data_IF_162131407741
#
_entry.id   IF_162131407741
#
_cell.length_a   1.000
_cell.length_b   1.000
_cell.length_c   1.000
_cell.angle_alpha   90.00
_cell.angle_beta   90.00
_cell.angle_gamma   90.00
#
_symmetry.space_group_name_H-M   'P 1'
#
loop_
_entity.id
_entity.type
_entity.pdbx_description
1 polymer ?
#
# COMPACT_ATOMS: atom_id res chain seq x y z
N UNK A 1 -22.48 -4.42 11.17
CA UNK A 1 -22.12 -4.01 9.58
C UNK A 1 -20.67 -3.63 9.42
N UNK A 2 -20.58 -4.85 8.94
CA UNK A 2 -18.50 -4.88 8.64
C UNK A 2 -18.17 -4.97 7.21
N UNK A 3 -18.01 -3.66 6.69
CA UNK A 3 -18.17 -3.00 5.23
C UNK A 3 -16.94 -3.75 4.42
N UNK A 4 -16.59 -5.14 4.90
CA UNK A 4 -15.48 -5.88 4.31
C UNK A 4 -15.07 -5.79 2.63
N UNK A 5 -15.45 -4.59 2.03
CA UNK A 5 -15.34 -4.74 0.23
C UNK A 5 -13.78 -4.42 -0.20
N UNK A 6 -12.94 -4.49 0.48
CA UNK A 6 -11.31 -4.29 0.46
C UNK A 6 -10.37 -4.97 1.24
N UNK A 7 -10.27 -5.86 1.30
CA UNK A 7 -9.70 -6.75 2.39
C UNK A 7 -7.97 -6.32 2.30
N UNK A 8 -7.47 -5.65 0.95
CA UNK A 8 -6.44 -5.37 0.70
C UNK A 8 -5.83 -4.16 0.48
N UNK A 9 -5.00 -3.32 0.91
CA UNK A 9 -4.55 -1.87 0.86
C UNK A 9 -3.19 -1.90 0.36
N UNK A 10 -3.10 -0.63 -0.45
CA UNK A 10 -1.59 -0.94 -0.69
C UNK A 10 -1.18 0.68 0.00
N UNK A 11 0.04 0.13 0.23
CA UNK A 11 0.37 1.32 1.36
C UNK A 11 1.61 1.64 0.76
N UNK A 12 2.19 3.44 0.50
CA UNK A 12 3.61 3.47 0.19
C UNK A 12 3.94 4.51 1.31
N UNK A 13 5.24 3.73 1.75
CA UNK A 13 6.20 4.11 2.82
C UNK A 13 7.60 5.28 2.28
N UNK A 14 7.16 6.56 2.98
CA UNK A 14 8.60 7.37 2.32
C UNK A 14 9.54 7.26 3.23
N UNK A 15 10.39 8.19 2.88
CA UNK A 15 12.13 7.65 3.33
C UNK A 15 11.76 8.79 5.09
N UNK A 16 10.75 9.79 5.14
CA UNK A 16 10.57 10.27 6.33
C UNK A 16 10.00 9.65 7.61
N UNK A 17 9.29 7.86 7.21
CA UNK A 17 8.15 7.22 7.60
C UNK A 17 6.81 7.68 7.84
N UNK A 18 6.57 8.35 6.73
CA UNK A 18 4.94 8.30 6.14
C UNK A 18 4.74 7.28 5.62
N UNK A 19 3.52 7.11 5.96
CA UNK A 19 2.50 5.87 5.33
C UNK A 19 1.45 6.63 4.71
N UNK A 20 1.22 6.49 3.40
CA UNK A 20 -0.05 7.06 2.58
C UNK A 20 -0.57 5.85 2.18
N UNK A 21 -1.96 5.83 1.91
CA UNK A 21 -2.97 4.42 1.27
C UNK A 21 -3.09 4.95 -0.05
N UNK A 22 -2.66 4.41 -0.75
CA UNK A 22 -2.65 4.43 -2.62
C UNK A 22 -3.62 3.84 -2.88
N UNK A 23 -4.59 3.10 -2.53
CA UNK A 23 -5.55 2.57 -2.74
C UNK A 23 -5.80 1.32 -1.90
N UNK A 24 -7.29 0.85 -1.85
CA UNK A 24 -7.33 -0.31 -1.70
C UNK A 24 -8.13 -1.18 -2.87
N UNK A 25 -8.43 -2.53 -2.29
CA UNK A 25 -8.35 -3.59 -3.21
C UNK A 25 -9.22 -4.77 -2.91
N UNK A 26 -10.30 -5.69 -4.16
CA UNK A 26 -10.91 -6.44 -3.55
C UNK A 26 -10.05 -7.67 -3.41
N UNK A 27 -9.04 -7.84 -4.59
CA UNK A 27 -8.20 -9.34 -4.40
C UNK A 27 -6.92 -8.54 -4.72
N UNK A 28 -6.22 -9.39 -3.79
CA UNK A 28 -4.88 -9.83 -3.71
C UNK A 28 -3.69 -9.47 -4.86
N UNK A 29 -4.58 -10.01 -6.47
CA UNK A 29 -3.97 -10.23 -7.00
C UNK A 29 -4.10 -8.65 -7.75
N UNK A 30 -4.71 -7.60 -7.65
CA UNK A 30 -5.00 -6.41 -8.15
C UNK A 30 -3.98 -5.73 -7.27
N UNK A 31 -3.91 -6.35 -5.89
CA UNK A 31 -3.10 -5.54 -5.03
C UNK A 31 -1.45 -5.07 -5.61
N UNK A 32 -1.47 -6.78 -5.43
CA UNK A 32 0.01 -7.21 -6.37
C UNK A 32 0.34 -6.19 -7.36
N UNK A 33 -0.57 -6.45 -8.62
CA UNK A 33 -0.45 -6.19 -10.16
C UNK A 33 -0.24 -4.12 -9.90
N UNK A 34 -0.89 -3.87 -8.83
CA UNK A 34 -0.86 -2.28 -8.74
C UNK A 34 0.67 -2.00 -7.46
N UNK A 35 1.08 -3.09 -6.59
CA UNK A 35 2.74 -2.76 -5.89
C UNK A 35 3.67 -2.86 -7.36
N UNK A 36 3.39 -3.72 -8.46
CA UNK A 36 4.83 -4.15 -9.20
C UNK A 36 4.35 -2.55 -9.92
N UNK A 37 3.19 -2.32 -10.51
CA UNK A 37 3.04 -0.68 -10.99
C UNK A 37 3.78 0.19 -10.04
N UNK A 38 3.38 0.04 -9.33
CA UNK A 38 4.18 0.73 -8.17
C UNK A 38 5.65 1.16 -7.81
N UNK A 39 6.16 0.28 -7.88
CA UNK A 39 7.77 -0.40 -7.68
C UNK A 39 8.28 0.84 -8.71
N UNK A 40 8.06 0.91 -10.12
CA UNK A 40 8.68 1.79 -10.87
C UNK A 40 8.87 3.40 -9.99
N UNK A 41 7.73 3.64 -9.17
CA UNK A 41 7.80 4.95 -8.81
C UNK A 41 8.70 5.08 -7.36
N UNK A 42 9.38 3.74 -7.39
CA UNK A 42 10.30 3.91 -5.85
C UNK A 42 11.16 4.31 -6.12
N UNK A 43 11.71 5.46 -5.51
CA UNK A 43 13.13 6.52 -5.82
C UNK A 43 12.97 7.40 -6.28
N UNK A 44 11.49 7.48 -6.61
CA UNK A 44 11.08 9.25 -7.38
C UNK A 44 10.38 9.51 -6.05
N UNK A 45 10.53 11.22 -6.04
CA UNK A 45 10.27 12.34 -5.22
C UNK A 45 8.71 12.31 -5.24
N UNK A 46 7.86 12.54 -4.79
CA UNK A 46 6.70 12.83 -4.57
C UNK A 46 6.54 14.31 -4.14
N UNK A 47 5.06 15.26 -5.18
CA UNK A 47 4.76 16.51 -4.86
C UNK A 47 4.76 17.46 -3.82
N UNK A 48 5.33 16.64 -2.84
CA UNK A 48 5.69 17.09 -1.61
C UNK A 48 7.04 16.32 -1.10
N UNK A 49 7.96 16.23 -1.73
CA UNK A 49 9.76 16.76 -1.88
C UNK A 49 9.96 15.20 -0.86
N UNK A 50 9.13 14.39 -0.38
CA UNK A 50 9.70 12.95 0.15
C UNK A 50 9.84 11.50 -1.08
N UNK A 51 10.54 11.18 -0.58
CA UNK A 51 10.86 9.77 -1.64
C UNK A 51 10.41 8.30 -1.01
N UNK A 52 9.10 8.08 -2.16
CA UNK A 52 8.79 6.94 -1.99
C UNK A 52 10.05 5.53 -1.96
N UNK A 53 10.23 5.05 -0.82
CA UNK A 53 11.48 4.40 -0.07
C UNK A 53 10.37 2.63 -0.24
N UNK A 54 9.78 2.60 0.12
CA UNK A 54 8.88 1.08 0.07
C UNK A 54 7.18 0.99 0.30
N UNK A 55 6.91 -0.13 -0.48
CA UNK A 55 5.32 -0.69 -1.02
C UNK A 55 5.09 -1.79 -0.52
N UNK A 56 4.08 -1.87 0.44
CA UNK A 56 3.51 -2.39 1.18
C UNK A 56 2.06 -2.75 1.07
N UNK A 57 1.62 -4.16 1.14
CA UNK A 57 0.28 -4.55 0.77
C UNK A 57 -0.19 -4.72 1.95
N UNK A 58 -1.32 -4.30 2.50
CA UNK A 58 -1.76 -4.62 4.25
C UNK A 58 -2.72 -5.45 3.54
N UNK A 59 -3.06 -6.93 4.35
CA UNK A 59 -4.48 -7.44 4.29
C UNK A 59 -5.14 -6.99 5.47
N UNK A 60 -6.47 -6.73 5.65
CA UNK A 60 -7.21 -6.71 6.69
C UNK A 60 -7.52 -8.38 7.01
N UNK A 61 -6.77 -9.03 8.01
CA UNK A 61 -6.85 -10.47 8.10
C UNK A 61 -5.94 -10.41 8.97
N UNK A 62 -4.45 -10.13 8.93
CA UNK A 62 -3.33 -10.59 9.51
C UNK A 62 -3.04 -9.54 10.85
N UNK A 63 -4.20 -9.77 12.24
CA UNK A 63 -4.40 -9.28 13.41
C UNK A 63 -3.98 -10.93 13.77
N UNK A 64 -2.21 -11.29 14.28
CA UNK A 64 -2.30 -12.37 14.36
C UNK A 64 -3.47 -11.89 15.89
N UNK A 65 -3.72 -13.23 16.08
CA UNK A 65 -4.89 -14.10 17.55
C UNK A 65 -3.61 -14.70 18.00
N UNK A 66 -2.49 -15.08 18.76
CA UNK A 66 -2.15 -16.03 19.18
C UNK A 66 -2.34 -15.65 20.85
#
# INVERSE_FOLDING_TARGET
MSNTKFPYTLVFIYDNGDQFTAGQYCSLRDALQAKIRAKAEIGKIDVLGRRLEAITVLAEGENETN
#
